data_IF_213698632634
#
_entry.id   IF_213698632634
#
_cell.length_a   1.000
_cell.length_b   1.000
_cell.length_c   1.000
_cell.angle_alpha   90.00
_cell.angle_beta   90.00
_cell.angle_gamma   90.00
#
_symmetry.space_group_name_H-M   'P 1'
#
loop_
_entity.id
_entity.type
_entity.pdbx_description
1 polymer ?
#
# COMPACT_ATOMS: atom_id res chain seq x y z
N UNK A 1 35.60 46.12 24.30
CA UNK A 1 35.49 45.23 23.81
C UNK A 1 34.01 44.93 24.05
N UNK A 2 33.53 45.51 23.23
CA UNK A 2 32.41 46.20 23.23
C UNK A 2 31.01 45.23 22.94
N UNK A 3 30.33 45.25 24.22
CA UNK A 3 28.89 44.88 24.54
C UNK A 3 27.72 44.71 23.30
N UNK A 4 28.02 45.55 22.12
CA UNK A 4 27.20 45.34 21.69
C UNK A 4 27.04 44.59 20.12
N UNK A 5 28.45 44.05 19.81
CA UNK A 5 28.89 42.70 19.56
C UNK A 5 28.76 41.30 19.70
N UNK A 6 27.97 41.64 21.04
CA UNK A 6 27.83 40.05 21.42
C UNK A 6 26.26 40.02 20.98
N UNK A 7 25.49 40.99 20.73
CA UNK A 7 23.82 40.85 20.75
C UNK A 7 23.51 40.62 19.21
N UNK A 8 24.23 40.72 18.04
CA UNK A 8 24.67 40.77 16.55
C UNK A 8 24.65 39.26 16.21
N UNK A 9 25.69 38.54 17.34
CA UNK A 9 26.06 36.94 16.99
C UNK A 9 25.01 36.11 17.44
N UNK A 10 23.72 36.38 18.49
CA UNK A 10 22.95 35.67 18.71
C UNK A 10 21.45 35.89 17.87
N UNK A 11 21.93 36.46 16.65
CA UNK A 11 20.75 36.30 15.64
C UNK A 11 20.63 35.59 14.31
N UNK A 12 21.71 34.65 14.27
CA UNK A 12 21.73 33.69 13.23
C UNK A 12 21.09 32.69 13.64
N UNK A 13 20.30 32.11 14.78
CA UNK A 13 20.43 30.65 15.05
C UNK A 13 18.91 30.20 14.97
N UNK A 14 18.27 31.18 14.74
CA UNK A 14 16.46 30.98 14.84
C UNK A 14 16.13 30.95 13.63
N UNK A 15 15.32 29.45 13.18
CA UNK A 15 14.30 29.38 12.33
C UNK A 15 14.88 28.92 10.87
N UNK A 16 15.59 27.83 10.74
CA UNK A 16 15.60 26.92 9.76
C UNK A 16 14.27 25.66 10.39
N UNK A 17 13.45 26.46 10.16
CA UNK A 17 11.87 25.67 10.44
C UNK A 17 12.42 24.59 9.66
N UNK A 18 12.40 23.42 9.21
CA UNK A 18 12.62 22.50 8.29
C UNK A 18 11.19 22.29 8.21
N UNK A 19 10.73 22.54 6.72
CA UNK A 19 9.67 21.86 6.71
C UNK A 19 9.70 20.57 6.20
N UNK A 20 9.91 19.56 7.50
CA UNK A 20 9.68 18.35 6.79
C UNK A 20 8.12 18.07 6.71
N UNK A 21 7.69 18.04 5.06
CA UNK A 21 7.61 17.24 4.19
C UNK A 21 7.12 16.49 4.68
N UNK A 22 6.56 15.91 5.88
CA UNK A 22 6.03 14.43 6.07
C UNK A 22 5.04 14.15 5.31
N UNK A 23 5.60 13.80 3.68
CA UNK A 23 5.11 12.69 3.32
C UNK A 23 4.52 11.52 4.21
N UNK A 24 3.51 11.49 4.64
CA UNK A 24 2.86 10.53 5.89
C UNK A 24 2.88 8.99 4.94
N UNK A 25 4.28 8.62 5.05
CA UNK A 25 3.62 6.91 5.31
C UNK A 25 3.03 6.41 6.56
N UNK A 26 2.41 5.61 5.96
CA UNK A 26 1.70 4.89 7.25
C UNK A 26 2.35 3.70 7.60
N UNK A 27 2.34 3.38 8.58
CA UNK A 27 2.78 2.18 9.47
C UNK A 27 3.20 1.17 8.82
N UNK A 28 4.32 0.78 8.16
CA UNK A 28 5.09 -0.62 7.36
C UNK A 28 4.00 -0.27 6.21
N UNK A 29 4.05 0.92 5.52
CA UNK A 29 4.33 0.70 4.04
C UNK A 29 4.77 0.16 3.25
N UNK A 30 4.41 -0.44 1.89
CA UNK A 30 4.87 -1.68 1.43
C UNK A 30 5.38 -1.02 0.08
N UNK A 31 6.92 -1.23 0.17
CA UNK A 31 7.52 -1.12 -1.05
C UNK A 31 7.04 -1.97 -2.21
N UNK A 32 6.64 -3.14 -2.00
CA UNK A 32 6.14 -4.64 -2.73
C UNK A 32 5.31 -5.40 -2.26
N UNK A 33 5.13 -6.45 -2.98
CA UNK A 33 4.48 -8.13 -2.14
C UNK A 33 4.90 -8.71 -2.69
N UNK A 34 5.12 -9.92 -1.87
CA UNK A 34 5.69 -11.12 -2.25
C UNK A 34 7.01 -11.18 -2.63
N UNK A 35 7.57 -10.62 -2.19
CA UNK A 35 9.16 -10.09 -2.93
C UNK A 35 9.22 -9.35 -4.06
N UNK A 36 8.33 -8.57 -4.68
CA UNK A 36 8.11 -8.21 -5.62
C UNK A 36 8.11 -7.00 -4.99
N UNK A 37 9.18 -6.01 -5.92
CA UNK A 37 9.13 -4.02 -5.74
C UNK A 37 8.26 -3.55 -6.79
N UNK A 38 7.44 -2.52 -6.19
CA UNK A 38 6.54 -1.93 -7.31
C UNK A 38 7.51 -1.21 -8.12
N UNK A 39 7.04 -1.12 -9.51
CA UNK A 39 7.71 -0.80 -10.95
C UNK A 39 8.74 -1.90 -11.19
N UNK A 40 8.64 -2.93 -10.82
CA UNK A 40 9.10 -3.97 -11.64
C UNK A 40 8.95 -5.10 -12.65
N UNK A 41 9.75 -4.60 -13.12
CA UNK A 41 9.21 -5.46 -15.10
C UNK A 41 8.75 -7.09 -14.99
N UNK A 42 7.80 -7.16 -15.43
CA UNK A 42 7.00 -8.97 -15.62
C UNK A 42 7.86 -10.03 -16.42
N UNK A 43 9.00 -9.32 -17.47
CA UNK A 43 10.14 -10.08 -17.65
C UNK A 43 10.97 -10.50 -16.18
N UNK A 44 11.49 -9.89 -15.94
CA UNK A 44 12.37 -10.10 -14.53
C UNK A 44 11.57 -10.99 -13.82
N UNK A 45 10.51 -11.72 -13.74
CA UNK A 45 9.88 -12.74 -12.69
C UNK A 45 9.32 -14.18 -13.32
N UNK A 46 9.54 -15.14 -13.03
CA UNK A 46 9.59 -16.12 -12.76
C UNK A 46 8.52 -17.03 -12.57
N UNK A 47 7.42 -17.29 -13.15
CA UNK A 47 6.28 -18.24 -12.77
C UNK A 47 4.90 -17.54 -12.98
N UNK A 48 4.88 -16.71 -13.75
CA UNK A 48 3.88 -15.56 -13.22
C UNK A 48 2.17 -16.07 -14.18
N UNK A 49 1.54 -16.57 -14.21
CA UNK A 49 0.87 -16.89 -15.45
C UNK A 49 -0.62 -15.83 -15.68
N UNK A 50 -0.70 -15.38 -16.74
CA UNK A 50 -1.41 -14.21 -17.23
C UNK A 50 -3.26 -14.69 -16.84
N UNK A 51 -3.86 -14.19 -16.54
CA UNK A 51 -5.22 -14.59 -16.55
C UNK A 51 -6.72 -13.59 -17.17
N UNK A 52 -5.72 -12.45 -17.22
CA UNK A 52 -6.54 -11.70 -17.80
C UNK A 52 -6.18 -10.81 -18.29
N UNK A 53 -7.28 -9.45 -18.61
CA UNK A 53 -6.52 -7.94 -19.20
C UNK A 53 -8.08 -7.17 -17.84
N UNK A 54 -7.62 -5.87 -17.24
CA UNK A 54 -8.39 -5.14 -16.84
C UNK A 54 -9.45 -4.68 -18.55
N UNK A 55 -10.84 -4.68 -18.55
CA UNK A 55 -11.51 -4.34 -19.76
C UNK A 55 -11.49 -2.54 -19.87
N UNK A 56 -11.48 -2.09 -18.60
CA UNK A 56 -11.46 -0.19 -18.44
C UNK A 56 -9.59 0.42 -18.94
N UNK A 57 -8.85 -0.91 -18.77
CA UNK A 57 -7.56 -0.23 -18.93
C UNK A 57 -6.56 -2.03 -20.21
N UNK A 58 -6.38 -1.60 -20.75
CA UNK A 58 -6.12 -2.28 -21.93
C UNK A 58 -4.87 -2.83 -21.96
N UNK A 59 -3.87 -1.54 -21.44
CA UNK A 59 -2.55 -1.79 -20.82
C UNK A 59 -2.01 -2.33 -19.91
N UNK A 60 -3.48 -2.87 -19.13
CA UNK A 60 -3.25 -3.08 -18.19
C UNK A 60 -3.84 -4.89 -17.63
N UNK A 61 -2.36 -5.99 -17.46
CA UNK A 61 -2.55 -7.19 -17.46
C UNK A 61 -2.96 -7.91 -15.97
N UNK A 62 -3.33 -8.96 -15.82
CA UNK A 62 -3.54 -9.69 -14.35
C UNK A 62 -2.91 -11.05 -14.37
N UNK A 63 -2.07 -10.95 -13.32
CA UNK A 63 -1.01 -12.50 -13.07
C UNK A 63 -1.46 -13.11 -12.05
N UNK A 64 -1.80 -14.46 -11.97
CA UNK A 64 -1.19 -15.17 -10.44
C UNK A 64 0.32 -15.66 -10.49
N UNK A 65 1.10 -15.82 -9.51
CA UNK A 65 2.30 -16.50 -9.62
C UNK A 65 1.61 -17.94 -9.13
N UNK A 66 2.44 -18.88 -9.53
CA UNK A 66 2.75 -20.48 -9.26
C UNK A 66 4.03 -19.88 -8.21
N UNK A 67 3.11 -21.29 -7.26
CA UNK A 67 3.87 -21.46 -5.59
C UNK A 67 3.25 -20.52 -4.29
N UNK A 68 2.74 -19.20 -4.70
CA UNK A 68 2.53 -18.56 -4.00
C UNK A 68 1.67 -19.14 -2.62
N UNK A 69 2.40 -18.64 -1.53
CA UNK A 69 1.35 -19.68 -0.69
C UNK A 69 0.24 -17.84 -0.42
N UNK A 70 -0.80 -19.13 -0.38
CA UNK A 70 -2.12 -17.29 -0.80
C UNK A 70 -2.45 -17.67 0.98
N UNK A 71 -1.93 -16.54 2.16
CA UNK A 71 -1.67 -16.40 3.06
C UNK A 71 -2.09 -14.68 3.44
N UNK A 72 -2.08 -14.81 4.15
CA UNK A 72 -2.07 -12.90 4.58
C UNK A 72 -2.13 -12.99 6.44
N UNK A 73 -1.27 -13.20 7.31
CA UNK A 73 -0.91 -13.40 8.01
C UNK A 73 -1.52 -14.55 8.69
N UNK A 74 -2.20 -14.54 9.49
CA UNK A 74 -3.22 -15.65 9.74
C UNK A 74 -4.27 -16.10 8.91
N UNK A 75 -4.35 -15.37 7.83
CA UNK A 75 -5.54 -15.03 6.94
C UNK A 75 -5.49 -16.44 5.72
N UNK A 76 -6.25 -17.27 5.52
CA UNK A 76 -5.98 -17.99 4.10
C UNK A 76 -7.03 -17.51 3.27
N UNK A 77 -6.36 -16.95 1.96
CA UNK A 77 -6.63 -16.51 0.75
C UNK A 77 -7.57 -17.61 -0.19
N UNK A 78 -8.49 -16.66 -0.99
CA UNK A 78 -8.93 -17.73 -2.26
C UNK A 78 -7.84 -17.65 -3.24
N UNK A 79 -7.53 -16.28 -3.20
CA UNK A 79 -6.61 -15.88 -4.64
C UNK A 79 -5.52 -14.44 -4.38
N UNK A 80 -4.56 -14.38 -5.31
CA UNK A 80 -3.62 -13.07 -5.10
C UNK A 80 -3.45 -13.20 -6.18
N UNK A 81 -3.70 -11.59 -6.99
CA UNK A 81 -3.65 -11.37 -8.35
C UNK A 81 -2.74 -10.22 -8.44
N UNK A 82 -1.79 -9.92 -9.49
CA UNK A 82 -0.94 -8.55 -9.40
C UNK A 82 -0.76 -8.33 -10.77
N UNK A 83 -1.28 -7.05 -10.82
CA UNK A 83 -1.76 -6.23 -11.65
C UNK A 83 -0.53 -5.34 -12.45
N UNK A 84 -0.13 -5.44 -13.36
CA UNK A 84 1.11 -5.14 -14.27
C UNK A 84 0.38 -4.14 -15.34
N UNK A 85 0.90 -2.69 -15.10
CA UNK A 85 0.48 -1.78 -16.37
C UNK A 85 1.63 -1.83 -16.88
N UNK A 86 1.86 -2.02 -18.39
CA UNK A 86 2.32 -1.27 -19.66
C UNK A 86 4.01 -2.32 -19.07
N UNK A 87 3.63 -3.50 -18.50
CA UNK A 87 4.41 -4.44 -17.98
C UNK A 87 5.02 -4.09 -17.01
N UNK A 88 4.68 -2.99 -16.29
CA UNK A 88 5.29 -2.69 -14.14
C UNK A 88 4.42 -2.98 -13.42
N UNK A 89 5.16 -3.94 -12.56
CA UNK A 89 4.31 -4.09 -11.36
C UNK A 89 3.34 -3.08 -10.29
N UNK A 90 1.94 -2.74 -10.09
CA UNK A 90 1.37 -2.07 -10.17
C UNK A 90 0.68 -1.96 -9.00
N UNK A 91 0.08 -3.64 -8.73
CA UNK A 91 -0.79 -3.37 -7.71
C UNK A 91 -1.09 -4.60 -7.42
N UNK A 92 -1.37 -5.19 -6.47
CA UNK A 92 -1.76 -6.49 -5.92
C UNK A 92 -3.39 -6.63 -5.26
N UNK A 93 -4.29 -7.59 -5.44
CA UNK A 93 -5.50 -7.81 -4.99
C UNK A 93 -5.22 -8.86 -4.24
N UNK A 94 -5.51 -9.04 -3.23
CA UNK A 94 -5.60 -10.22 -1.84
C UNK A 94 -7.14 -10.98 -1.63
N UNK A 95 -7.44 -11.53 -2.06
CA UNK A 95 -9.00 -12.06 -2.27
C UNK A 95 -9.22 -13.03 -1.34
N UNK A 96 -10.25 -12.95 -0.61
CA UNK A 96 -10.75 -13.79 0.25
C UNK A 96 -12.42 -14.46 0.30
N UNK A 97 -12.54 -15.80 0.61
CA UNK A 97 -13.49 -16.59 0.09
C UNK A 97 -14.84 -15.72 0.65
N UNK A 98 -15.37 -15.26 2.03
CA UNK A 98 -16.31 -15.09 2.79
C UNK A 98 -16.30 -13.93 3.74
N UNK A 99 -17.03 -13.60 4.07
CA UNK A 99 -17.35 -12.20 5.51
C UNK A 99 -16.63 -12.52 6.31
N UNK A 100 -16.40 -14.26 6.83
CA UNK A 100 -15.61 -14.15 8.09
C UNK A 100 -14.30 -13.86 7.67
N UNK A 101 -13.69 -14.08 6.57
CA UNK A 101 -12.10 -14.20 6.01
C UNK A 101 -12.43 -12.69 6.04
N UNK A 102 -12.93 -12.00 5.59
CA UNK A 102 -12.55 -10.17 4.96
C UNK A 102 -12.87 -9.84 6.90
N UNK A 103 -13.60 -10.29 7.82
CA UNK A 103 -13.14 -9.16 9.45
C UNK A 103 -11.93 -10.06 9.96
N UNK A 104 -11.01 -11.35 9.43
CA UNK A 104 -10.01 -11.62 9.62
C UNK A 104 -9.47 -10.84 9.11
N UNK A 105 -9.08 -11.12 7.74
CA UNK A 105 -7.99 -9.83 6.78
C UNK A 105 -8.33 -8.63 7.78
N UNK A 106 -9.37 -7.91 7.81
CA UNK A 106 -9.55 -6.61 8.55
C UNK A 106 -8.61 -6.37 9.95
N UNK A 107 -8.76 -7.17 10.59
CA UNK A 107 -7.93 -7.23 11.63
C UNK A 107 -6.30 -8.01 11.37
N UNK A 108 -5.70 -8.23 10.75
CA UNK A 108 -4.66 -8.87 10.17
C UNK A 108 -3.83 -7.38 9.85
N UNK A 109 -4.97 -6.41 8.62
CA UNK A 109 -4.36 -5.46 7.77
C UNK A 109 -4.67 -3.67 9.48
N UNK A 110 -4.87 -3.92 9.79
CA UNK A 110 -4.78 -3.17 11.15
C UNK A 110 -3.81 -3.46 12.05
N UNK A 111 -3.80 -4.83 12.36
CA UNK A 111 -1.98 -5.22 12.96
C UNK A 111 -1.56 -4.25 12.24
N UNK A 112 -0.87 -4.77 10.86
CA UNK A 112 -0.08 -4.27 9.91
C UNK A 112 0.03 -2.88 10.05
N UNK A 113 -0.85 -2.05 9.16
CA UNK A 113 -0.93 -0.89 8.86
C UNK A 113 -1.21 0.46 9.83
N UNK A 114 -2.00 -0.15 10.92
CA UNK A 114 -2.16 0.59 11.80
C UNK A 114 -3.84 1.30 11.63
N UNK A 115 -4.84 1.55 12.22
CA UNK A 115 -6.20 2.14 12.30
C UNK A 115 -5.89 3.11 10.86
N UNK A 116 -6.58 2.34 9.58
CA UNK A 116 -6.34 3.15 8.59
C UNK A 116 -8.28 4.36 8.59
N UNK A 117 -8.06 4.86 7.38
CA UNK A 117 -9.02 6.45 6.99
C UNK A 117 -9.83 5.49 6.92
N UNK A 118 -10.81 5.45 7.63
CA UNK A 118 -12.68 5.31 7.28
C UNK A 118 -13.37 6.58 6.31
N UNK A 119 -13.61 6.35 4.95
CA UNK A 119 -14.46 7.35 4.62
C UNK A 119 -15.98 7.49 4.74
N UNK A 120 -16.61 6.21 5.38
CA UNK A 120 -18.07 6.29 5.81
C UNK A 120 -18.13 5.27 7.19
N UNK A 121 -18.49 5.16 7.89
CA UNK A 121 -18.24 4.06 8.95
C UNK A 121 -19.22 2.69 8.80
N UNK A 122 -20.31 2.96 7.77
CA UNK A 122 -21.36 2.18 7.38
C UNK A 122 -20.50 1.27 5.80
N UNK A 123 -19.31 1.83 5.50
CA UNK A 123 -19.11 1.18 4.22
C UNK A 123 -18.07 0.14 4.22
N UNK A 124 -17.71 -0.16 5.72
CA UNK A 124 -16.68 -1.05 6.23
C UNK A 124 -15.04 -0.73 4.74
N UNK A 125 -14.82 0.45 4.47
CA UNK A 125 -13.91 0.99 3.43
C UNK A 125 -12.98 1.40 4.12
N UNK A 126 -11.70 1.07 4.10
CA UNK A 126 -10.39 1.80 5.15
C UNK A 126 -9.39 1.96 3.68
N UNK A 127 -9.02 2.74 4.21
CA UNK A 127 -7.55 3.32 3.29
C UNK A 127 -6.34 3.86 4.30
N UNK A 128 -5.04 3.32 3.57
CA UNK A 128 -4.10 3.84 3.83
C UNK A 128 -3.49 4.86 2.81
N UNK A 129 -3.21 5.87 3.03
CA UNK A 129 -2.23 6.68 2.22
C UNK A 129 -1.16 6.75 2.38
N UNK A 130 -0.45 6.60 1.67
CA UNK A 130 0.98 6.05 1.71
C UNK A 130 2.22 7.17 1.33
N UNK A 131 3.40 7.46 0.88
CA UNK A 131 4.34 7.71 0.33
C UNK A 131 4.28 7.91 -0.93
N UNK A 132 4.31 6.45 -1.39
CA UNK A 132 5.14 5.32 -2.49
C UNK A 132 3.81 4.44 -2.86
N UNK A 133 3.19 3.95 -1.61
CA UNK A 133 1.61 3.33 -2.15
C UNK A 133 0.27 3.42 -1.82
N UNK A 134 -0.43 2.87 -1.63
CA UNK A 134 -1.68 2.61 -0.91
C UNK A 134 -2.10 1.64 -0.62
N UNK A 135 -2.84 1.66 0.25
CA UNK A 135 -4.23 0.03 1.06
C UNK A 135 -4.95 0.52 0.30
N UNK A 136 -6.38 -0.30 0.58
CA UNK A 136 -7.43 -0.26 0.35
C UNK A 136 -8.25 -2.02 1.01
N UNK A 137 -9.14 -1.80 1.88
CA UNK A 137 -9.96 -2.35 2.25
C UNK A 137 -11.21 -2.50 2.07
N UNK A 138 -11.46 -3.42 0.85
CA UNK A 138 -13.24 -2.93 0.60
C UNK A 138 -13.79 -4.51 1.09
N UNK A 139 -15.02 -4.26 1.34
CA UNK A 139 -15.86 -5.43 1.70
C UNK A 139 -16.50 -5.19 0.54
N UNK A 140 -16.45 -6.64 -0.46
CA UNK A 140 -16.97 -6.79 -1.67
C UNK A 140 -18.67 -6.39 -1.58
N UNK A 141 -19.25 -7.27 -0.64
CA UNK A 141 -20.73 -7.52 -0.04
C UNK A 141 -21.00 -6.06 0.03
N UNK A 142 -20.38 -4.86 -0.12
CA UNK A 142 -20.91 -3.72 0.00
C UNK A 142 -21.15 -3.39 -1.99
N UNK A 143 -21.39 -3.96 -2.42
CA UNK A 143 -21.28 -3.64 -4.29
C UNK A 143 -22.34 -4.32 -4.80
N UNK A 144 -23.30 -5.22 -3.91
CA UNK A 144 -24.54 -6.11 -4.33
C UNK A 144 -25.92 -4.99 -4.05
#
# INVERSE_FOLDING_TARGET
MDRTFLIIALLCSALIVGFATGVLAFRNEPDGYGGIVWGTDISALKGMKAIGNRTDSPDTKIYVREGDALRFGSVDLKGIEYEFFRGKFRSVTLKVKDLSHYVALKKEAFKRFGRGRELNPHAERYFWDGATSKVSLISAFDLS
#
